data_IF_875983608069
#
_entry.id   IF_875983608069
#
_cell.length_a   1.000
_cell.length_b   1.000
_cell.length_c   1.000
_cell.angle_alpha   90.00
_cell.angle_beta   90.00
_cell.angle_gamma   90.00
#
_symmetry.space_group_name_H-M   'P 1'
#
loop_
_entity.id
_entity.type
_entity.pdbx_description
1 polymer ?
#
# COMPACT_ATOMS: atom_id res chain seq x y z
N UNK A 1 -8.82 -15.44 -2.01
CA UNK A 1 -8.06 -14.82 -3.18
C UNK A 1 -7.03 -14.96 -3.01
N UNK A 2 -6.02 -15.53 -3.33
CA UNK A 2 -4.61 -15.67 -2.61
C UNK A 2 -4.10 -14.57 -3.91
N UNK A 3 -3.99 -14.37 -5.24
CA UNK A 3 -3.22 -13.94 -6.16
C UNK A 3 -4.25 -12.94 -7.25
N UNK A 4 -3.54 -11.33 -7.39
CA UNK A 4 -4.71 -10.80 -8.08
C UNK A 4 -3.29 -10.62 -8.96
N UNK A 5 -3.87 -10.77 -10.40
CA UNK A 5 -3.06 -9.48 -11.48
C UNK A 5 -3.70 -8.94 -12.14
N UNK A 6 -3.40 -7.32 -12.04
CA UNK A 6 -4.18 -6.22 -11.99
C UNK A 6 -3.81 -5.79 -13.91
N UNK A 7 -4.85 -5.45 -14.80
CA UNK A 7 -4.47 -5.18 -15.95
C UNK A 7 -3.61 -4.35 -16.32
N UNK A 8 -2.52 -4.14 -17.10
CA UNK A 8 -1.64 -2.99 -17.65
C UNK A 8 -2.83 -2.00 -18.07
N UNK A 9 -3.54 -2.12 -17.95
CA UNK A 9 -4.79 -0.94 -18.99
C UNK A 9 -5.19 -0.15 -17.71
N UNK A 10 -5.38 -0.45 -16.50
CA UNK A 10 -5.76 0.07 -15.10
C UNK A 10 -5.06 1.38 -15.01
N UNK A 11 -5.56 2.47 -14.81
CA UNK A 11 -4.83 3.42 -14.49
C UNK A 11 -4.50 4.27 -12.63
N UNK A 12 -5.65 3.60 -12.43
CA UNK A 12 -5.61 3.62 -10.75
C UNK A 12 -6.33 3.02 -9.90
N UNK A 13 -5.86 2.74 -8.58
CA UNK A 13 -6.90 1.52 -7.86
C UNK A 13 -7.43 2.22 -7.27
N UNK A 14 -9.28 1.85 -7.32
CA UNK A 14 -10.17 2.95 -6.56
C UNK A 14 -10.40 2.28 -5.16
N UNK A 15 -11.02 3.42 -4.50
CA UNK A 15 -11.58 3.28 -2.88
C UNK A 15 -11.95 2.25 -2.27
N UNK A 16 -11.22 1.31 -1.47
CA UNK A 16 -11.65 -0.07 -1.19
C UNK A 16 -11.85 -1.15 -2.19
N UNK A 17 -11.01 -0.89 -3.31
CA UNK A 17 -11.14 -2.17 -4.29
C UNK A 17 -10.77 -3.15 -4.14
N UNK A 18 -9.87 -3.76 -2.76
CA UNK A 18 -9.44 -5.13 -2.66
C UNK A 18 -9.81 -5.13 -1.07
N UNK A 19 -10.18 -4.10 -0.48
CA UNK A 19 -10.46 -3.94 1.37
C UNK A 19 -11.24 -5.54 1.69
N UNK A 20 -10.38 -6.00 2.56
CA UNK A 20 -10.96 -7.27 2.98
C UNK A 20 -10.81 -8.61 2.59
N UNK A 21 -9.61 -8.21 1.85
CA UNK A 21 -9.33 -9.52 0.80
C UNK A 21 -8.44 -10.27 1.71
N UNK A 22 -8.63 -10.84 2.61
CA UNK A 22 -8.28 -11.20 4.03
C UNK A 22 -7.22 -12.34 3.53
N UNK A 23 -7.18 -12.88 2.72
CA UNK A 23 -6.24 -14.47 1.69
C UNK A 23 -5.51 -13.68 0.89
N UNK A 24 -5.32 -12.46 0.42
CA UNK A 24 -4.23 -12.03 -0.87
C UNK A 24 -2.96 -11.74 -0.11
N UNK A 25 -2.27 -12.35 -0.71
CA UNK A 25 -0.92 -12.84 -0.06
C UNK A 25 0.10 -12.33 -0.96
N UNK A 26 -0.39 -11.82 -2.23
CA UNK A 26 0.34 -11.48 -3.52
C UNK A 26 -0.31 -10.50 -4.80
N UNK A 27 0.26 -9.13 -4.80
CA UNK A 27 -0.42 -8.71 -5.60
C UNK A 27 0.74 -7.83 -6.21
N UNK A 28 -0.08 -8.14 -8.24
CA UNK A 28 1.25 -7.06 -8.99
C UNK A 28 0.75 -5.81 -9.33
N UNK A 29 0.85 -4.85 -8.69
CA UNK A 29 0.46 -3.24 -9.24
C UNK A 29 1.42 -2.97 -10.97
N UNK A 30 0.53 -3.06 -11.85
CA UNK A 30 1.10 -2.25 -12.89
C UNK A 30 1.70 -1.49 -12.80
N UNK A 31 3.15 -0.69 -13.93
CA UNK A 31 3.53 0.87 -14.22
C UNK A 31 2.09 1.50 -14.81
N UNK A 32 1.31 0.97 -14.92
CA UNK A 32 0.20 2.42 -15.56
C UNK A 32 -0.72 2.62 -14.49
N UNK A 33 -0.39 2.48 -13.27
CA UNK A 33 -1.15 2.74 -12.15
C UNK A 33 -0.47 3.60 -11.75
N UNK A 34 -1.62 5.30 -11.32
CA UNK A 34 -0.73 6.29 -10.87
C UNK A 34 -0.71 6.85 -9.49
N UNK A 35 -2.40 6.06 -9.04
CA UNK A 35 -2.50 6.93 -7.70
C UNK A 35 -3.40 5.06 -7.00
N UNK A 36 -3.45 5.15 -5.86
CA UNK A 36 -3.97 4.16 -5.06
C UNK A 36 -5.03 5.00 -4.13
N UNK A 37 -6.16 4.50 -3.97
CA UNK A 37 -7.17 5.11 -3.20
C UNK A 37 -7.17 4.66 -1.81
N UNK A 38 -8.26 5.16 -1.43
CA UNK A 38 -8.49 5.20 0.28
C UNK A 38 -8.83 3.64 0.61
N UNK A 39 -8.42 3.50 1.46
CA UNK A 39 -8.33 2.03 2.59
C UNK A 39 -8.70 0.53 1.02
N UNK A 40 -7.51 1.06 -0.24
CA UNK A 40 -7.66 0.40 -1.31
C UNK A 40 -7.71 -1.11 -1.18
N UNK A 41 -6.48 -1.41 0.08
CA UNK A 41 -6.24 -2.73 0.23
C UNK A 41 -6.44 -3.02 2.15
N UNK A 42 -7.01 -2.00 2.32
CA UNK A 42 -7.18 -1.97 3.87
C UNK A 42 -7.66 -4.02 4.43
N UNK A 43 -7.17 -4.08 5.68
CA UNK A 43 -7.57 -5.14 5.93
C UNK A 43 -7.18 -6.69 5.20
N UNK A 44 -5.92 -6.38 4.55
CA UNK A 44 -5.53 -7.76 3.31
C UNK A 44 -4.45 -8.10 4.85
N UNK A 45 -4.98 -8.78 5.18
CA UNK A 45 -4.18 -9.61 6.26
C UNK A 45 -3.10 -10.66 6.18
N UNK A 46 -3.08 -11.33 4.73
CA UNK A 46 -2.15 -12.15 4.38
C UNK A 46 -1.16 -11.51 3.88
N UNK A 47 -1.11 -9.86 3.06
CA UNK A 47 0.14 -9.21 2.69
C UNK A 47 1.14 -9.31 2.82
N UNK A 48 1.62 -9.84 2.80
CA UNK A 48 3.68 -10.00 3.41
C UNK A 48 4.40 -8.65 2.97
N UNK A 49 3.87 -8.59 1.69
CA UNK A 49 5.38 -7.78 0.67
C UNK A 49 4.20 -6.73 -0.22
N UNK A 50 4.59 -5.78 -0.87
CA UNK A 50 4.55 -5.02 -1.55
C UNK A 50 5.31 -4.46 -2.48
N UNK A 51 5.14 -4.00 -3.74
CA UNK A 51 5.82 -3.22 -4.75
C UNK A 51 5.32 -2.21 -5.20
N UNK A 52 5.45 -0.71 -4.59
CA UNK A 52 4.98 0.36 -5.48
C UNK A 52 5.81 0.75 -6.69
N UNK A 53 4.85 0.79 -7.75
CA UNK A 53 5.49 1.16 -9.42
C UNK A 53 5.89 2.67 -8.75
N UNK A 54 7.25 3.03 -10.11
CA UNK A 54 7.44 4.15 -10.02
C UNK A 54 6.74 4.95 -10.48
N UNK A 55 5.40 4.92 -11.38
CA UNK A 55 4.33 5.45 -12.13
C UNK A 55 3.84 5.95 -10.95
N UNK A 56 3.05 5.23 -9.71
CA UNK A 56 2.87 6.05 -8.60
C UNK A 56 2.91 7.28 -8.04
N UNK A 57 2.04 8.21 -8.00
CA UNK A 57 2.44 9.40 -7.10
C UNK A 57 1.39 9.42 -5.73
N UNK A 58 0.32 8.86 -5.85
CA UNK A 58 -0.21 9.15 -4.03
C UNK A 58 -1.01 7.66 -3.76
N UNK A 59 -0.75 7.54 -2.43
CA UNK A 59 -1.54 6.72 -1.79
C UNK A 59 -2.40 7.45 -1.16
N UNK A 60 -3.64 7.07 -0.39
CA UNK A 60 -4.55 7.66 -0.13
C UNK A 60 -4.81 6.80 1.63
N UNK A 61 -5.82 7.51 2.08
CA UNK A 61 -5.72 7.24 3.78
C UNK A 61 -6.03 6.03 3.77
N UNK A 62 -5.72 5.29 4.80
CA UNK A 62 -5.84 4.34 5.45
C UNK A 62 -5.83 2.93 4.34
N UNK A 63 -5.03 3.47 3.12
CA UNK A 63 -4.93 2.53 2.22
C UNK A 63 -4.41 0.75 2.10
N UNK A 64 -3.53 0.72 3.49
CA UNK A 64 -2.87 -0.41 3.57
C UNK A 64 -3.00 -0.85 5.26
N UNK A 65 -4.36 0.08 6.03
CA UNK A 65 -4.40 -0.01 7.14
C UNK A 65 -5.03 -1.78 7.49
N UNK A 66 -4.00 -1.89 8.68
CA UNK A 66 -4.66 -4.01 9.08
C UNK A 66 -4.39 -4.21 8.15
N UNK A 67 -3.17 -4.35 6.67
CA UNK A 67 -2.16 -5.37 6.30
C UNK A 67 -1.13 -5.74 7.26
N UNK A 68 -2.37 -6.61 8.45
CA UNK A 68 -1.17 -7.10 9.66
C UNK A 68 0.39 -8.04 9.54
N UNK A 69 0.29 -8.53 8.19
CA UNK A 69 1.37 -8.99 7.75
C UNK A 69 2.64 -8.38 7.11
N UNK A 70 2.45 -7.10 6.41
CA UNK A 70 2.88 -6.27 5.86
C UNK A 70 4.03 -5.96 6.18
N UNK A 71 5.70 -6.38 6.21
CA UNK A 71 6.41 -5.89 6.88
C UNK A 71 7.59 -5.59 5.31
N UNK A 72 7.28 -5.49 4.23
CA UNK A 72 8.31 -5.65 3.40
C UNK A 72 7.40 -4.18 2.20
N UNK A 73 7.79 -3.31 2.04
CA UNK A 73 7.51 -2.34 1.23
C UNK A 73 8.50 -1.18 0.34
N UNK A 74 8.55 -1.56 -0.95
CA UNK A 74 9.17 -0.74 -1.82
C UNK A 74 8.54 0.63 -1.83
N UNK A 75 8.52 2.30 -1.94
CA UNK A 75 7.97 3.20 -2.14
C UNK A 75 9.24 4.19 -2.88
N UNK A 76 8.35 4.39 -4.03
CA UNK A 76 9.88 5.07 -4.58
C UNK A 76 9.91 6.14 -4.49
N UNK A 77 10.99 7.21 -5.22
CA UNK A 77 10.75 8.64 -4.57
C UNK A 77 9.95 9.16 -5.43
N UNK A 78 9.07 8.85 -6.99
CA UNK A 78 7.69 9.63 -7.11
C UNK A 78 6.43 9.60 -6.35
N UNK A 79 6.38 8.64 -5.39
CA UNK A 79 5.47 9.18 -4.49
C UNK A 79 5.80 9.89 -3.47
N UNK A 80 4.83 10.97 -3.72
CA UNK A 80 5.06 12.47 -3.01
C UNK A 80 4.08 12.48 -2.04
N UNK A 81 2.91 11.57 -1.73
CA UNK A 81 1.79 12.02 -1.35
C UNK A 81 1.48 10.76 -0.22
N UNK A 82 1.40 10.38 0.91
CA UNK A 82 0.61 9.14 1.73
C UNK A 82 -0.26 9.63 2.25
N UNK A 83 -1.57 8.85 2.44
CA UNK A 83 -2.38 9.04 3.57
C UNK A 83 -2.49 9.21 5.14
N UNK A 84 -3.14 9.32 5.93
CA UNK A 84 -2.94 9.43 7.18
C UNK A 84 -3.53 7.89 7.50
N UNK A 85 -2.75 6.88 8.30
CA UNK A 85 -3.30 5.87 8.90
C UNK A 85 -2.92 4.74 7.41
N UNK A 86 -2.19 5.16 6.47
CA UNK A 86 -2.52 4.31 5.07
C UNK A 86 -1.65 3.25 5.43
N UNK A 87 -0.84 3.35 6.35
CA UNK A 87 -0.08 1.74 6.97
C UNK A 87 -0.50 1.69 8.78
N UNK A 88 -1.56 1.88 8.97
CA UNK A 88 -1.66 1.23 10.26
C UNK A 88 -1.94 -0.03 10.94
N UNK A 89 -1.20 -0.53 11.39
CA UNK A 89 -0.95 -1.62 11.90
C UNK A 89 -0.60 -2.61 10.95
N UNK A 90 0.87 -1.99 10.08
CA UNK A 90 1.41 -3.17 9.54
C UNK A 90 2.72 -3.01 10.50
N UNK A 91 3.06 -4.10 9.98
CA UNK A 91 4.29 -5.08 10.84
C UNK A 91 5.98 -4.55 10.37
N UNK A 92 5.93 -3.17 9.93
CA UNK A 92 7.52 -2.92 9.19
C UNK A 92 8.45 -2.78 10.48
N UNK A 93 9.81 -3.34 10.47
CA UNK A 93 10.90 -3.46 11.02
C UNK A 93 10.70 -2.04 11.43
N UNK A 94 11.66 -1.89 12.45
CA UNK A 94 12.11 -0.37 12.51
C UNK A 94 13.03 0.66 12.05
N UNK A 95 13.91 0.13 11.39
CA UNK A 95 14.95 0.85 10.21
C UNK A 95 13.88 1.81 8.82
N UNK A 96 12.95 0.78 9.17
CA UNK A 96 12.10 1.11 7.51
C UNK A 96 10.90 2.04 8.06
N UNK A 97 10.50 1.47 9.54
CA UNK A 97 9.61 2.94 9.58
C UNK A 97 9.85 4.20 10.07
N UNK A 98 11.20 4.21 10.95
CA UNK A 98 11.98 5.65 10.63
C UNK A 98 12.24 6.45 9.48
N UNK A 99 12.25 5.29 8.20
CA UNK A 99 12.57 5.88 6.90
C UNK A 99 11.45 6.72 6.32
N UNK A 100 10.38 5.77 6.36
CA UNK A 100 9.23 6.37 5.89
C UNK A 100 8.13 7.32 7.00
N UNK A 101 8.75 7.31 8.21
CA UNK A 101 8.25 8.63 9.28
C UNK A 101 9.27 9.72 8.82
N UNK A 102 10.60 9.66 8.62
CA UNK A 102 11.27 10.85 8.04
C UNK A 102 10.82 11.02 6.62
N UNK A 103 10.38 10.57 5.50
CA UNK A 103 9.89 10.84 4.13
C UNK A 103 8.38 11.39 4.24
N UNK A 104 7.47 10.57 5.05
CA UNK A 104 5.60 11.09 5.23
C UNK A 104 5.16 11.69 6.26
N UNK A 105 6.11 11.97 7.40
CA UNK A 105 5.94 12.01 8.70
C UNK A 105 4.79 10.64 9.05
N UNK A 106 4.74 10.65 10.48
CA UNK A 106 4.38 9.90 11.62
C UNK A 106 2.98 9.49 11.10
N UNK A 107 1.48 10.60 10.89
CA UNK A 107 0.51 10.03 10.34
C UNK A 107 -0.22 8.92 9.66
N UNK A 108 0.77 8.80 8.43
CA UNK A 108 0.81 7.42 7.94
C UNK A 108 0.77 6.18 8.73
N UNK A 109 0.95 6.32 9.89
CA UNK A 109 1.03 4.70 10.86
C UNK A 109 -0.18 5.42 12.15
N UNK A 110 -0.96 6.27 11.94
CA UNK A 110 -1.49 6.91 13.08
C UNK A 110 -2.96 6.54 12.76
#
# INVERSE_FOLDING_TARGET
LSEIVIPSSVTSIGDSAFSSCDSLSEIVIPSSVTSIGDSAFSYCFSLSEIVIPSSVISIGDSAFSRCDSLSEIVIPSSVTSIGKGAFYNCKFPDNLKQELISRFGNRIFK
#
